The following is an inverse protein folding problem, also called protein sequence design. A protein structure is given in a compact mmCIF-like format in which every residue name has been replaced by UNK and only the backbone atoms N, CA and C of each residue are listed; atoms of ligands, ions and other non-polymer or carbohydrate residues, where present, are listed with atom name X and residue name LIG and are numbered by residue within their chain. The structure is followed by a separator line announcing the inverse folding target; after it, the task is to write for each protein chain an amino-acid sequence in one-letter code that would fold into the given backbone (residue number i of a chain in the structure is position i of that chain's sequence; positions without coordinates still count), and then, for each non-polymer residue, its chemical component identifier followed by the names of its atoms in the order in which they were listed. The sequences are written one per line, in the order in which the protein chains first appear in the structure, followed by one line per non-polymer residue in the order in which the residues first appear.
data_IF_913459075698
#
_entry.id   IF_913459075698
#
_cell.length_a   1.000
_cell.length_b   1.000
_cell.length_c   1.000
_cell.angle_alpha   90.00
_cell.angle_beta   90.00
_cell.angle_gamma   90.00
#
_symmetry.space_group_name_H-M   'P 1'
#
loop_
_entity.id
_entity.type
_entity.pdbx_description
1 polymer ?
#
# COMPACT_ATOMS: atom_id res chain seq x y z
N UNK A 1 57.49 -0.18 -48.88
CA UNK A 1 57.82 1.36 -48.48
C UNK A 1 57.26 1.51 -47.58
N UNK A 2 57.81 2.29 -46.36
CA UNK A 2 57.80 3.71 -45.46
C UNK A 2 56.05 3.04 -44.60
N UNK A 3 56.38 3.37 -43.76
CA UNK A 3 56.57 3.28 -42.25
C UNK A 3 55.94 3.22 -40.91
N UNK A 4 56.35 3.17 -39.89
CA UNK A 4 55.64 3.30 -38.54
C UNK A 4 56.02 4.69 -38.20
N UNK A 5 55.05 4.97 -37.36
CA UNK A 5 55.26 5.92 -35.92
C UNK A 5 54.28 5.60 -35.28
N UNK A 6 54.91 4.74 -34.09
CA UNK A 6 54.07 4.76 -32.70
C UNK A 6 54.62 6.14 -31.95
N UNK A 7 53.02 6.54 -30.94
CA UNK A 7 53.33 6.39 -29.90
C UNK A 7 51.95 6.48 -29.17
N UNK A 8 52.84 6.36 -27.65
CA UNK A 8 52.14 5.83 -26.84
C UNK A 8 51.16 6.96 -25.98
N UNK A 9 50.58 6.41 -24.87
CA UNK A 9 49.55 7.36 -24.48
C UNK A 9 48.64 6.43 -23.61
N UNK A 10 48.51 5.65 -22.95
CA UNK A 10 48.08 5.10 -21.59
C UNK A 10 48.04 6.06 -20.64
N UNK A 11 46.70 6.45 -20.24
CA UNK A 11 45.76 7.10 -19.99
C UNK A 11 44.86 5.78 -18.76
N UNK A 12 45.35 5.11 -18.26
CA UNK A 12 44.22 4.24 -17.06
C UNK A 12 43.47 5.49 -16.28
N UNK A 13 42.00 5.35 -16.65
CA UNK A 13 41.00 5.67 -15.76
C UNK A 13 40.46 4.65 -15.23
N UNK A 14 40.77 4.79 -13.89
CA UNK A 14 40.54 3.31 -12.97
C UNK A 14 39.19 3.66 -13.05
N UNK A 15 38.28 3.13 -13.39
CA UNK A 15 36.67 2.36 -13.11
C UNK A 15 36.50 2.18 -11.57
N UNK A 16 36.38 2.93 -10.58
CA UNK A 16 35.43 2.60 -9.60
C UNK A 16 34.28 1.69 -9.89
N UNK A 17 34.12 0.52 -10.33
CA UNK A 17 32.76 0.26 -10.01
C UNK A 17 32.76 -0.51 -8.87
N UNK A 18 31.47 0.19 -8.24
CA UNK A 18 31.35 -0.06 -6.81
C UNK A 18 30.32 -1.44 -7.04
N UNK A 19 30.73 -2.63 -7.08
CA UNK A 19 30.24 -3.88 -7.30
C UNK A 19 28.99 -3.78 -6.45
N UNK A 20 27.92 -3.12 -6.91
CA UNK A 20 26.69 -3.69 -5.43
C UNK A 20 25.85 -4.84 -6.66
N UNK A 21 26.36 -5.72 -5.42
CA UNK A 21 26.09 -7.10 -6.04
C UNK A 21 24.00 -7.16 -5.23
N UNK A 22 23.69 -7.53 -6.43
CA UNK A 22 21.74 -7.02 -5.97
C UNK A 22 21.71 -8.48 -5.52
N UNK A 23 21.15 -7.57 -3.91
CA UNK A 23 20.88 -8.86 -2.76
C UNK A 23 20.41 -10.08 -3.14
N UNK A 24 20.77 -10.91 -2.75
CA UNK A 24 20.36 -12.74 -3.38
C UNK A 24 18.87 -12.95 -2.87
N UNK A 25 17.79 -13.21 -3.94
CA UNK A 25 16.36 -12.84 -3.64
C UNK A 25 15.90 -14.27 -2.49
N UNK A 26 17.06 -14.96 -2.57
CA UNK A 26 16.85 -16.46 -1.79
C UNK A 26 17.08 -15.70 -0.57
N UNK A 27 18.38 -15.49 -0.58
CA UNK A 27 18.93 -15.18 1.14
C UNK A 27 18.13 -14.05 1.69
N UNK A 28 16.95 -12.95 1.27
CA UNK A 28 16.14 -12.27 1.59
C UNK A 28 14.94 -12.62 2.20
N UNK A 29 14.14 -13.83 1.02
CA UNK A 29 13.61 -14.74 1.33
C UNK A 29 13.88 -15.37 3.06
N UNK A 30 15.17 -16.08 3.25
CA UNK A 30 15.17 -16.92 4.02
C UNK A 30 15.15 -16.03 5.25
N UNK A 31 15.96 -14.38 5.12
CA UNK A 31 15.98 -13.83 6.73
C UNK A 31 14.31 -13.60 6.99
N UNK A 32 13.35 -12.82 6.28
CA UNK A 32 11.98 -12.59 6.48
C UNK A 32 11.12 -14.05 6.91
N UNK A 33 11.89 -15.07 6.96
CA UNK A 33 11.24 -16.43 7.34
C UNK A 33 11.83 -16.86 8.79
N UNK A 34 13.33 -16.51 8.66
CA UNK A 34 13.61 -17.04 10.32
C UNK A 34 13.31 -15.22 11.17
N UNK A 35 12.95 -14.27 10.69
CA UNK A 35 12.38 -13.15 11.70
C UNK A 35 10.96 -13.69 11.66
N UNK A 36 10.18 -13.95 11.23
CA UNK A 36 9.12 -14.67 11.24
C UNK A 36 8.64 -16.05 12.37
N UNK A 37 9.81 -17.23 12.15
CA UNK A 37 10.40 -18.04 13.43
C UNK A 37 10.38 -17.73 14.71
N UNK A 38 11.00 -16.27 14.53
CA UNK A 38 11.28 -15.93 15.88
C UNK A 38 10.30 -15.14 17.08
N UNK A 39 9.48 -14.37 15.55
CA UNK A 39 8.13 -14.53 16.69
C UNK A 39 7.06 -15.09 17.02
N UNK A 40 7.55 -16.21 15.99
CA UNK A 40 6.36 -17.59 16.46
C UNK A 40 6.75 -18.05 17.65
N UNK A 41 8.25 -18.47 18.16
CA UNK A 41 9.06 -19.09 19.45
C UNK A 41 8.38 -18.19 20.12
N UNK A 42 8.31 -16.65 20.16
CA UNK A 42 8.13 -15.80 21.05
C UNK A 42 6.68 -15.52 21.37
N UNK A 43 5.83 -16.38 20.82
CA UNK A 43 4.40 -15.73 21.26
C UNK A 43 4.19 -15.09 20.59
N UNK A 44 4.40 -14.40 19.37
CA UNK A 44 3.86 -13.17 18.44
C UNK A 44 3.64 -13.76 17.00
N UNK A 45 2.73 -14.83 17.08
CA UNK A 45 2.89 -14.94 15.63
C UNK A 45 1.57 -14.26 15.04
N UNK A 46 1.94 -13.46 13.96
CA UNK A 46 0.93 -12.00 13.29
C UNK A 46 -0.31 -13.18 12.71
N UNK A 47 0.21 -14.44 12.07
CA UNK A 47 -1.09 -15.38 11.69
C UNK A 47 -2.05 -15.75 12.59
N UNK A 48 -2.06 -15.43 14.07
CA UNK A 48 -3.14 -16.16 15.19
C UNK A 48 -3.86 -14.66 15.23
N UNK A 49 -3.63 -13.59 14.62
CA UNK A 49 -4.38 -12.90 14.96
C UNK A 49 -5.52 -12.56 13.77
N UNK A 50 -6.76 -12.95 14.20
CA UNK A 50 -7.44 -13.44 13.19
C UNK A 50 -8.81 -11.81 13.08
N UNK A 51 -8.83 -11.18 13.55
CA UNK A 51 -9.36 -9.86 13.72
C UNK A 51 -8.50 -8.29 14.21
N UNK A 52 -8.62 -7.21 13.62
CA UNK A 52 -8.50 -5.97 14.06
C UNK A 52 -9.29 -5.33 13.88
N UNK A 53 -9.67 -4.20 14.87
CA UNK A 53 -10.70 -3.38 14.86
C UNK A 53 -10.48 -2.21 13.95
N UNK A 54 -10.35 -2.32 12.48
CA UNK A 54 -10.24 -0.91 11.76
C UNK A 54 -11.51 -0.09 11.91
N UNK A 55 -11.26 0.99 12.09
CA UNK A 55 -12.42 2.15 12.52
C UNK A 55 -12.31 3.18 10.97
N UNK A 56 -11.42 3.16 10.47
CA UNK A 56 -11.54 4.43 9.50
C UNK A 56 -10.28 3.55 8.28
N UNK A 57 -10.77 4.47 6.98
CA UNK A 57 -9.79 4.27 6.00
C UNK A 57 -8.74 5.48 5.63
N UNK A 58 -7.53 4.87 5.00
CA UNK A 58 -6.30 6.62 4.35
C UNK A 58 -7.22 7.26 4.33
N UNK A 59 -8.29 7.44 3.31
CA UNK A 59 -8.88 8.79 2.85
C UNK A 59 -9.78 9.23 3.63
N UNK A 60 -10.45 8.39 4.71
CA UNK A 60 -11.92 9.10 5.93
C UNK A 60 -10.87 9.74 6.65
N UNK A 61 -10.01 9.21 7.22
CA UNK A 61 -9.06 10.30 7.91
C UNK A 61 -8.21 11.14 7.39
N UNK A 62 -8.48 11.36 6.04
CA UNK A 62 -7.83 13.01 5.75
C UNK A 62 -8.96 13.89 5.73
N UNK A 63 -9.58 13.25 5.22
CA UNK A 63 -11.35 14.43 4.82
C UNK A 63 -11.76 14.79 6.41
N UNK A 64 -11.66 13.38 6.77
CA UNK A 64 -12.36 13.83 8.93
C UNK A 64 -11.33 14.72 9.62
N UNK A 65 -10.17 14.60 9.11
CA UNK A 65 -9.25 15.98 9.89
C UNK A 65 -9.06 17.07 8.70
N UNK A 66 -9.36 16.99 7.58
CA UNK A 66 -9.49 18.31 6.95
C UNK A 66 -11.08 19.15 7.49
N UNK A 67 -12.30 18.40 7.77
CA UNK A 67 -13.55 18.89 7.62
C UNK A 67 -12.67 19.48 9.43
N UNK A 68 -12.43 18.73 10.37
CA UNK A 68 -12.22 18.87 11.58
C UNK A 68 -11.00 20.30 11.85
N UNK A 69 -10.41 19.90 11.12
CA UNK A 69 -9.54 21.47 11.21
C UNK A 69 -10.20 22.75 10.56
N UNK A 70 -11.24 22.60 9.69
CA UNK A 70 -11.73 23.83 9.22
C UNK A 70 -12.90 24.09 9.79
N UNK A 71 -13.32 23.30 10.80
CA UNK A 71 -14.28 23.56 12.15
C UNK A 71 -13.55 24.31 13.34
N UNK A 72 -12.76 23.67 14.02
CA UNK A 72 -11.98 24.11 14.85
C UNK A 72 -11.27 25.53 14.31
N UNK A 73 -10.22 25.71 13.49
CA UNK A 73 -9.51 26.86 13.12
C UNK A 73 -10.57 27.84 12.67
N UNK A 74 -11.85 28.02 11.80
CA UNK A 74 -12.89 29.02 11.62
C UNK A 74 -12.29 30.46 12.01
N UNK A 75 -11.72 30.56 13.54
CA UNK A 75 -11.58 31.93 13.67
C UNK A 75 -9.92 32.17 14.06
N UNK A 76 -9.25 30.61 13.94
CA UNK A 76 -7.53 31.20 13.26
C UNK A 76 -7.08 32.07 12.53
N UNK A 77 -6.50 33.34 12.54
CA UNK A 77 -5.70 34.17 11.65
C UNK A 77 -4.48 33.74 11.33
N UNK A 78 -4.41 33.15 10.21
CA UNK A 78 -2.99 33.01 9.43
C UNK A 78 -2.30 34.10 9.31
N UNK A 79 -0.81 33.87 10.18
CA UNK A 79 0.07 35.41 9.94
C UNK A 79 0.41 35.85 8.52
N UNK A 80 0.43 37.24 8.82
CA UNK A 80 0.45 37.83 7.49
C UNK A 80 2.04 37.92 7.17
N UNK A 81 2.85 36.99 6.44
CA UNK A 81 4.39 37.25 6.25
C UNK A 81 4.70 38.71 5.03
N UNK A 82 3.45 38.93 4.26
CA UNK A 82 4.21 39.86 3.42
C UNK A 82 4.92 41.11 3.90
N UNK A 83 6.00 41.14 3.53
CA UNK A 83 7.35 42.41 3.99
C UNK A 83 7.96 42.19 5.39
N UNK A 84 8.09 40.71 5.74
CA UNK A 84 9.04 40.11 6.71
C UNK A 84 10.38 39.64 6.35
N UNK A 85 11.54 39.70 6.72
CA UNK A 85 12.60 39.38 6.36
C UNK A 85 12.32 37.65 6.42
N UNK A 86 13.06 36.97 5.76
CA UNK A 86 13.32 35.68 5.88
C UNK A 86 13.19 34.49 7.42
N UNK A 87 13.52 35.28 7.94
CA UNK A 87 14.03 34.36 9.20
C UNK A 87 12.67 34.90 10.08
N UNK A 88 12.45 35.96 10.23
CA UNK A 88 11.19 36.73 10.87
C UNK A 88 9.53 36.15 10.00
N UNK A 89 9.72 35.49 9.23
CA UNK A 89 8.93 34.84 8.06
C UNK A 89 8.72 33.32 8.71
N UNK A 90 9.75 32.87 8.77
CA UNK A 90 10.08 31.45 9.23
C UNK A 90 9.47 31.16 10.74
N UNK A 91 9.88 32.32 11.87
CA UNK A 91 9.86 32.08 13.10
C UNK A 91 7.97 32.11 13.32
N UNK A 92 7.43 33.71 12.58
CA UNK A 92 5.89 33.33 12.41
C UNK A 92 5.40 31.94 11.83
N UNK A 93 5.96 31.55 10.96
CA UNK A 93 5.17 30.49 10.59
C UNK A 93 5.27 29.14 11.32
N UNK A 94 5.96 28.81 12.08
CA UNK A 94 6.74 27.69 13.09
C UNK A 94 6.11 28.48 14.34
N UNK A 95 5.67 29.82 14.93
CA UNK A 95 5.11 29.85 15.92
C UNK A 95 3.21 29.76 15.38
N UNK A 96 2.66 30.30 14.18
CA UNK A 96 1.04 29.72 13.78
C UNK A 96 1.32 27.97 13.76
N UNK A 97 2.55 27.12 13.30
CA UNK A 97 2.11 25.68 13.53
C UNK A 97 1.87 25.24 14.59
N UNK A 98 3.07 25.99 15.79
CA UNK A 98 2.72 25.06 17.00
C UNK A 98 1.09 25.44 17.69
N UNK A 99 0.71 27.19 17.82
CA UNK A 99 -0.29 27.08 18.01
C UNK A 99 -1.62 26.47 16.96
N UNK A 100 -1.74 26.20 16.38
CA UNK A 100 -2.81 25.40 15.64
C UNK A 100 -2.97 23.88 15.75
N UNK A 101 -1.52 23.50 15.94
CA UNK A 101 -0.84 22.00 16.92
C UNK A 101 -1.63 21.79 17.93
N UNK A 102 -1.62 22.81 18.79
CA UNK A 102 -1.65 22.66 20.31
C UNK A 102 -3.37 23.06 20.43
N UNK A 103 -4.15 23.86 19.15
CA UNK A 103 -5.56 23.66 19.13
C UNK A 103 -6.15 22.37 19.05
N UNK A 104 -5.53 21.59 18.57
CA UNK A 104 -5.92 20.21 17.40
C UNK A 104 -5.61 19.61 18.48
N UNK A 105 -4.40 19.38 19.37
CA UNK A 105 -4.05 18.30 20.16
C UNK A 105 -4.73 18.32 21.27
N UNK A 106 -5.57 19.71 21.90
CA UNK A 106 -6.88 19.73 22.29
C UNK A 106 -8.09 18.81 22.05
N UNK A 107 -8.44 18.37 21.02
CA UNK A 107 -9.42 17.94 20.52
C UNK A 107 -9.19 16.42 19.52
N UNK A 108 -8.28 15.19 19.95
CA UNK A 108 -7.18 14.67 18.98
C UNK A 108 -8.34 13.68 17.98
N UNK A 109 -8.40 13.32 17.06
CA UNK A 109 -9.21 12.82 16.07
C UNK A 109 -7.98 11.05 16.49
N UNK A 110 -8.95 10.20 17.26
CA UNK A 110 -8.39 9.04 17.54
C UNK A 110 -8.79 7.90 16.22
N UNK A 111 -8.10 7.26 15.47
CA UNK A 111 -8.14 6.32 14.68
C UNK A 111 -7.80 5.17 14.67
N UNK A 112 -8.79 3.94 14.30
CA UNK A 112 -7.06 2.72 13.85
C UNK A 112 -7.51 2.42 12.46
N UNK A 113 -6.54 2.37 11.79
CA UNK A 113 -6.26 1.89 10.23
C UNK A 113 -5.52 0.57 10.47
N UNK A 114 -5.37 -0.14 9.32
CA UNK A 114 -4.79 -1.46 8.78
C UNK A 114 -4.44 -1.45 7.38
N UNK A 115 -3.18 -1.11 7.15
CA UNK A 115 -2.74 -1.52 5.94
C UNK A 115 -1.21 -1.71 5.76
N UNK A 116 -1.14 -1.98 4.47
CA UNK A 116 0.40 -2.60 3.94
C UNK A 116 1.79 -1.61 4.01
N UNK A 117 2.35 -1.54 4.66
CA UNK A 117 3.81 -1.04 4.64
C UNK A 117 4.11 -0.08 3.71
N UNK A 118 4.47 0.24 2.48
CA UNK A 118 4.92 0.15 1.59
C UNK A 118 6.27 1.17 1.52
N UNK A 119 6.69 2.24 2.11
CA UNK A 119 7.79 2.84 2.79
C UNK A 119 7.62 2.77 4.04
N UNK A 120 9.62 2.93 4.75
CA UNK A 120 9.85 2.76 6.01
C UNK A 120 11.16 3.90 5.92
N UNK A 121 11.23 5.17 6.56
CA UNK A 121 12.50 5.30 6.93
C UNK A 121 12.96 5.32 8.88
N UNK A 122 13.45 5.15 9.22
CA UNK A 122 13.57 5.11 10.08
C UNK A 122 14.95 6.24 10.87
N UNK A 123 14.70 7.37 12.20
CA UNK A 123 15.09 8.36 12.08
C UNK A 123 15.70 8.28 13.64
N UNK A 124 16.40 7.51 14.12
CA UNK A 124 17.02 7.17 15.68
C UNK A 124 15.80 7.03 15.99
N UNK A 125 15.06 8.02 17.23
CA UNK A 125 14.29 7.49 17.93
C UNK A 125 13.12 7.68 17.37
N UNK A 126 12.94 8.24 16.24
CA UNK A 126 11.75 8.51 15.48
C UNK A 126 11.48 8.05 13.78
N UNK A 127 10.74 7.35 13.45
CA UNK A 127 10.36 7.12 12.24
C UNK A 127 9.15 7.51 11.54
N UNK A 128 9.43 7.30 9.90
CA UNK A 128 8.10 7.47 9.24
C UNK A 128 7.73 6.33 8.21
N UNK A 129 6.70 5.34 7.85
CA UNK A 129 6.21 5.10 7.47
C UNK A 129 5.45 5.18 6.55
N UNK A 130 4.56 4.79 5.22
CA UNK A 130 3.64 5.25 4.68
C UNK A 130 2.65 3.63 4.77
N UNK A 131 1.73 3.80 4.96
CA UNK A 131 0.85 2.57 5.00
C UNK A 131 -0.41 2.43 3.75
N UNK A 132 -0.57 1.86 2.83
CA UNK A 132 -1.50 1.84 1.71
C UNK A 132 -2.60 0.98 2.05
N UNK A 133 -3.56 1.14 1.96
CA UNK A 133 -5.19 0.55 2.35
C UNK A 133 -5.62 0.16 0.98
N UNK A 134 -7.28 -0.20 1.29
CA UNK A 134 -8.08 -0.18 0.35
C UNK A 134 -7.99 1.51 -0.54
N UNK A 135 -8.54 2.14 0.32
CA UNK A 135 -8.45 3.70 -0.69
C UNK A 135 -7.50 4.67 -0.71
N UNK A 136 -6.47 4.46 -0.09
CA UNK A 136 -5.12 5.00 -0.54
C UNK A 136 -3.56 4.72 0.39
N UNK A 137 -3.11 5.55 0.75
CA UNK A 137 -2.00 5.63 1.33
C UNK A 137 -1.69 6.97 2.98
N UNK A 138 -1.48 6.78 3.54
CA UNK A 138 -1.39 7.55 4.84
C UNK A 138 0.00 7.48 5.42
N UNK A 139 0.82 8.58 5.76
CA UNK A 139 2.12 8.93 6.46
C UNK A 139 1.84 8.75 7.80
N UNK A 140 2.36 7.67 8.58
CA UNK A 140 2.40 7.43 9.53
C UNK A 140 3.49 8.17 10.50
N UNK A 141 3.56 8.68 11.97
CA UNK A 141 4.57 8.87 12.78
C UNK A 141 4.79 7.97 13.31
N UNK A 142 6.23 7.10 13.88
CA UNK A 142 6.28 6.34 14.55
C UNK A 142 6.83 6.81 15.70
N UNK A 143 6.96 7.24 17.14
CA UNK A 143 8.21 7.64 17.96
C UNK A 143 8.50 6.72 18.69
N UNK A 144 9.92 6.26 19.39
CA UNK A 144 9.71 5.10 20.42
C UNK A 144 9.27 5.47 21.56
N UNK A 145 9.21 6.80 22.07
CA UNK A 145 8.60 7.21 23.38
C UNK A 145 7.02 7.08 23.18
N UNK A 146 6.26 7.07 22.40
CA UNK A 146 5.07 7.16 22.26
C UNK A 146 4.49 5.15 22.24
N UNK A 147 5.44 4.59 21.26
CA UNK A 147 4.84 3.08 21.08
C UNK A 147 5.25 2.15 22.01
N UNK A 148 6.45 2.73 22.99
CA UNK A 148 7.77 1.68 23.53
C UNK A 148 8.57 1.15 22.87
N UNK A 149 9.38 0.90 23.77
CA UNK A 149 10.94 0.65 23.17
C UNK A 149 11.13 -0.70 22.66
N UNK A 150 10.29 -1.54 22.92
CA UNK A 150 10.58 -3.26 22.26
C UNK A 150 9.53 -3.04 21.25
N UNK A 151 7.94 -2.52 20.93
CA UNK A 151 7.63 -2.19 19.87
C UNK A 151 7.95 -1.27 18.69
N UNK A 152 8.63 0.00 18.85
CA UNK A 152 10.24 0.38 18.56
C UNK A 152 10.75 -0.46 17.62
N UNK A 153 11.59 -1.64 18.84
CA UNK A 153 12.79 -2.03 17.89
C UNK A 153 12.14 -3.34 17.33
N UNK A 154 10.75 -3.85 17.47
CA UNK A 154 9.89 -4.62 16.39
C UNK A 154 9.62 -4.38 15.16
N UNK A 155 9.41 -2.80 14.97
CA UNK A 155 8.95 -2.38 13.80
C UNK A 155 10.18 -1.68 13.26
N UNK A 156 11.70 -1.45 13.57
CA UNK A 156 13.17 -1.67 13.17
C UNK A 156 13.03 -2.67 12.45
N UNK A 157 12.97 -3.61 13.07
CA UNK A 157 13.10 -5.42 12.39
C UNK A 157 11.87 -5.71 11.02
N UNK A 158 11.07 -4.85 10.71
CA UNK A 158 10.03 -5.15 10.10
C UNK A 158 10.55 -4.96 8.41
N UNK A 159 9.64 -5.41 7.85
CA UNK A 159 10.02 -5.47 6.34
C UNK A 159 8.84 -4.62 5.57
N UNK A 160 9.54 -3.96 4.22
CA UNK A 160 8.37 -3.49 3.82
C UNK A 160 7.51 -4.36 3.13
N UNK A 161 6.25 -4.38 2.35
CA UNK A 161 5.27 -5.52 2.11
C UNK A 161 4.53 -5.91 3.74
N UNK A 162 5.09 -5.62 5.02
CA UNK A 162 4.26 -6.38 5.90
C UNK A 162 3.27 -5.27 6.28
N UNK A 163 1.92 -6.08 6.69
CA UNK A 163 0.82 -5.42 7.22
C UNK A 163 0.84 -5.28 8.67
N UNK A 164 0.22 -3.98 8.80
CA UNK A 164 -0.02 -3.23 10.47
C UNK A 164 -1.04 -2.64 10.40
N UNK A 165 -1.76 -3.23 12.21
CA UNK A 165 -2.93 -2.73 12.53
C UNK A 165 -2.16 -1.20 13.19
N UNK A 166 -3.12 -0.13 13.08
CA UNK A 166 -2.21 0.80 13.68
C UNK A 166 -3.33 1.38 14.69
N UNK A 167 -3.29 1.99 15.63
CA UNK A 167 -4.18 2.81 16.64
C UNK A 167 -3.20 4.15 17.36
N UNK A 168 -4.22 5.36 17.12
CA UNK A 168 -3.55 6.80 17.31
C UNK A 168 -4.40 7.55 16.86
N UNK A 169 -3.75 8.90 16.42
CA UNK A 169 -4.57 10.17 16.24
C UNK A 169 -3.68 10.83 14.75
N UNK A 170 -4.53 11.65 14.41
CA UNK A 170 -4.63 12.44 13.13
C UNK A 170 -3.58 13.20 13.29
N UNK A 171 -3.02 14.13 12.80
CA UNK A 171 -2.02 15.65 12.81
C UNK A 171 -2.01 16.10 11.62
N UNK A 172 -1.12 16.94 11.31
CA UNK A 172 -1.01 17.75 10.55
C UNK A 172 0.84 17.95 10.76
N UNK A 173 1.61 17.31 9.95
CA UNK A 173 2.92 17.59 9.69
C UNK A 173 3.05 19.28 9.68
N UNK A 174 4.72 19.92 9.73
CA UNK A 174 5.04 20.50 9.23
C UNK A 174 5.07 21.03 7.75
N UNK A 175 5.52 19.69 7.28
CA UNK A 175 4.98 20.17 5.88
C UNK A 175 3.61 20.00 5.15
N UNK A 176 2.77 19.99 6.35
CA UNK A 176 1.37 20.30 5.40
C UNK A 176 0.48 18.97 5.38
N UNK A 177 1.60 17.92 5.23
CA UNK A 177 0.87 16.44 5.08
C UNK A 177 0.34 15.75 6.08
N UNK A 178 -1.16 15.75 6.20
CA UNK A 178 -1.85 14.72 7.28
C UNK A 178 -1.52 13.38 7.57
N UNK A 179 -1.01 12.88 8.56
CA UNK A 179 -0.42 11.67 8.92
C UNK A 179 -1.27 11.35 10.44
N UNK A 180 -0.78 9.78 10.97
CA UNK A 180 -1.14 9.49 12.00
C UNK A 180 0.24 9.41 12.82
N UNK A 181 -0.13 10.01 14.50
CA UNK A 181 0.98 9.96 15.30
C UNK A 181 0.60 8.09 16.10
N UNK A 182 1.21 7.46 15.69
CA UNK A 182 0.82 6.01 16.46
C UNK A 182 0.85 6.10 17.86
N UNK A 183 0.00 5.59 18.31
CA UNK A 183 0.03 4.96 20.08
C UNK A 183 0.81 3.93 20.29
N UNK A 184 0.19 2.69 19.02
CA UNK A 184 -0.15 1.23 19.06
C UNK A 184 -0.10 1.06 17.42
N UNK A 185 0.95 -0.44 17.37
CA UNK A 185 1.49 -0.61 16.15
C UNK A 185 0.96 -2.32 16.55
N UNK A 186 0.48 -3.13 16.01
CA UNK A 186 1.19 -4.31 15.76
C UNK A 186 0.72 -5.26 14.22
N UNK A 187 1.53 -6.27 14.57
CA UNK A 187 1.80 -6.77 12.97
C UNK A 187 0.92 -7.78 12.83
N UNK A 188 0.32 -7.55 11.81
CA UNK A 188 -1.03 -8.34 10.93
C UNK A 188 -0.88 -9.28 10.45
N UNK A 189 0.23 -9.27 9.33
CA UNK A 189 0.90 -10.32 8.25
C UNK A 189 2.00 -9.82 8.13
N UNK A 190 3.17 -10.37 8.23
CA UNK A 190 4.45 -10.92 7.88
C UNK A 190 4.31 -11.29 6.46
N UNK A 191 4.92 -10.15 5.22
CA UNK A 191 5.22 -10.71 4.03
C UNK A 191 6.57 -11.18 3.73
N UNK A 192 6.38 -12.48 3.14
CA UNK A 192 7.34 -13.49 3.08
C UNK A 192 8.05 -13.07 1.75
N UNK A 193 7.33 -12.37 0.49
CA UNK A 193 7.55 -12.36 -0.52
C UNK A 193 7.96 -10.55 -0.59
N UNK A 194 9.34 -10.62 -1.58
CA UNK A 194 9.64 -8.68 -1.58
C UNK A 194 8.51 -8.50 -2.40
N UNK A 195 8.36 -7.29 -2.67
CA UNK A 195 7.63 -6.59 -3.39
C UNK A 195 8.78 -5.94 -4.32
N UNK A 196 8.18 -5.31 -5.91
CA UNK A 196 9.13 -5.35 -6.71
C UNK A 196 9.24 -3.75 -6.18
N UNK A 197 10.42 -3.31 -6.78
CA UNK A 197 10.95 -2.14 -6.64
C UNK A 197 9.54 -0.77 -6.88
N UNK A 198 9.62 0.34 -6.05
CA UNK A 198 8.57 1.07 -6.27
C UNK A 198 8.61 1.80 -7.51
N UNK A 199 9.60 2.38 -8.02
CA UNK A 199 10.08 3.40 -8.89
C UNK A 199 9.55 3.38 -10.48
N UNK A 200 9.52 1.33 -10.70
CA UNK A 200 9.49 1.12 -11.99
C UNK A 200 7.82 -0.04 -11.75
N UNK A 201 7.62 0.08 -10.86
CA UNK A 201 6.51 -0.60 -10.54
C UNK A 201 6.50 -2.42 -11.42
N UNK A 202 4.96 -3.05 -11.47
CA UNK A 202 5.36 -4.62 -12.24
C UNK A 202 5.39 -4.01 -13.87
N UNK A 203 6.51 -3.83 -14.38
CA UNK A 203 6.07 -3.42 -15.62
C UNK A 203 6.26 -4.32 -16.88
N UNK A 204 6.43 -5.64 -16.63
CA UNK A 204 6.41 -6.88 -17.43
C UNK A 204 5.17 -7.28 -17.08
N UNK A 205 4.43 -7.73 -18.91
CA UNK A 205 2.91 -7.82 -19.03
C UNK A 205 2.32 -9.15 -18.28
N UNK A 206 3.72 -10.19 -18.62
CA UNK A 206 3.19 -11.99 -18.20
C UNK A 206 3.25 -12.21 -16.64
N UNK A 207 4.18 -11.22 -15.77
CA UNK A 207 4.02 -11.28 -14.67
C UNK A 207 3.06 -10.39 -14.12
N UNK A 208 2.91 -9.45 -14.76
CA UNK A 208 1.47 -8.54 -14.18
C UNK A 208 0.14 -9.28 -14.27
N UNK A 209 0.25 -10.37 -15.35
CA UNK A 209 -0.96 -11.30 -15.15
C UNK A 209 -0.96 -12.39 -14.52
N UNK A 210 0.40 -13.41 -14.37
CA UNK A 210 0.06 -14.24 -13.48
C UNK A 210 0.38 -13.97 -12.08
N UNK A 211 0.69 -13.09 -11.47
CA UNK A 211 1.33 -12.50 -10.62
C UNK A 211 0.09 -10.99 -10.16
N UNK A 212 -1.06 -11.32 -10.29
CA UNK A 212 -2.24 -10.11 -10.42
C UNK A 212 -2.30 -9.54 -9.00
N UNK A 213 -2.24 -10.30 -8.07
CA UNK A 213 -1.69 -9.64 -6.69
C UNK A 213 -1.04 -8.85 -6.43
N UNK A 214 0.32 -9.06 -6.71
CA UNK A 214 1.44 -7.83 -6.89
C UNK A 214 1.13 -6.89 -7.70
N UNK A 215 0.42 -7.09 -8.94
CA UNK A 215 0.39 -6.12 -9.76
C UNK A 215 -0.89 -4.77 -8.87
N UNK A 216 -1.77 -5.42 -8.43
CA UNK A 216 -3.00 -4.55 -7.78
C UNK A 216 -2.23 -4.06 -6.86
N UNK A 217 -0.88 -4.62 -6.04
CA UNK A 217 -0.61 -3.79 -5.09
C UNK A 217 0.45 -2.60 -5.42
N UNK A 218 1.01 -3.28 -6.77
CA UNK A 218 1.99 -1.92 -6.96
C UNK A 218 1.07 -1.09 -8.44
N UNK A 219 0.26 -1.15 -9.09
CA UNK A 219 -0.22 -0.54 -10.25
C UNK A 219 -1.40 0.14 -9.81
N UNK A 220 -1.62 1.25 -9.79
CA UNK A 220 -2.60 2.14 -9.00
C UNK A 220 -3.59 1.66 -10.23
N UNK A 221 -3.49 2.19 -11.35
CA UNK A 221 -4.69 1.86 -12.47
C UNK A 221 -5.07 0.68 -12.79
N UNK A 222 -4.21 -0.58 -12.32
CA UNK A 222 -4.71 -1.78 -12.27
C UNK A 222 -5.49 -2.26 -11.29
N UNK A 223 -5.47 -1.19 -9.93
CA UNK A 223 -6.40 -1.69 -9.44
C UNK A 223 -8.07 -1.17 -9.28
N UNK A 224 -7.65 0.61 -9.56
CA UNK A 224 -8.57 1.18 -10.20
C UNK A 224 -9.56 0.88 -11.28
N UNK A 225 -8.79 -0.09 -12.43
CA UNK A 225 -9.75 -0.56 -12.93
C UNK A 225 -10.46 -2.24 -12.40
N UNK A 226 -9.67 -2.78 -11.80
CA UNK A 226 -10.51 -3.83 -11.37
C UNK A 226 -11.73 -3.24 -10.77
N UNK A 227 -11.12 -2.61 -9.44
CA UNK A 227 -13.00 -1.79 -8.64
C UNK A 227 -13.64 -1.00 -9.36
N UNK A 228 -13.26 -0.18 -11.32
CA UNK A 228 -14.37 -0.11 -11.28
C UNK A 228 -14.92 -0.54 -12.04
N UNK A 229 -14.70 -2.28 -12.77
CA UNK A 229 -15.18 -2.95 -13.58
C UNK A 229 -16.47 -3.45 -12.38
N UNK A 230 -15.88 -3.90 -11.10
CA UNK A 230 -16.97 -4.58 -9.93
C UNK A 230 -17.92 -3.62 -9.81
N UNK A 231 -17.77 -2.24 -9.50
CA UNK A 231 -18.76 -1.28 -9.39
C UNK A 231 -19.43 -1.03 -10.69
N UNK A 232 -18.84 -1.32 -11.96
CA UNK A 232 -19.92 -1.64 -13.29
C UNK A 232 -20.85 -2.61 -12.71
N UNK A 233 -20.39 -4.15 -12.73
CA UNK A 233 -21.21 -4.91 -12.66
C UNK A 233 -22.21 -4.80 -11.20
N UNK A 234 -21.75 -4.47 -10.41
CA UNK A 234 -23.28 -4.13 -9.32
C UNK A 234 -23.72 -2.72 -9.87
N UNK A 235 -23.47 -2.08 -10.40
CA UNK A 235 -24.60 -1.21 -10.97
C UNK A 235 -25.58 -1.77 -11.69
N UNK A 236 -25.06 -2.73 -12.68
CA UNK A 236 -25.72 -3.08 -13.83
C UNK A 236 -27.01 -4.23 -13.11
N UNK A 237 -26.30 -5.02 -11.97
CA UNK A 237 -27.40 -5.79 -11.35
C UNK A 237 -28.16 -5.45 -10.69
N UNK A 238 -27.90 -4.02 -10.04
CA UNK A 238 -29.22 -2.95 -8.92
C UNK A 238 -30.01 -2.43 -9.95
N UNK A 239 -30.01 -2.42 -11.14
CA UNK A 239 -30.08 -1.38 -12.06
C UNK A 239 -31.35 -2.51 -12.76
N UNK A 240 -31.07 -3.91 -13.40
CA UNK A 240 -31.85 -4.61 -13.82
C UNK A 240 -32.85 -5.02 -12.65
N UNK A 241 -32.26 -4.99 -11.31
CA UNK A 241 -32.94 -5.61 -9.84
C UNK A 241 -34.37 -4.28 -9.77
N UNK A 242 -34.19 -3.57 -10.02
CA UNK A 242 -34.68 -2.16 -10.03
C UNK A 242 -35.58 -2.36 -10.63
N UNK A 243 -35.69 -2.89 -11.98
CA UNK A 243 -36.52 -2.92 -13.02
C UNK A 243 -37.57 -4.33 -13.11
N UNK A 244 -37.67 -4.99 -11.94
CA UNK A 244 -38.31 -5.85 -11.67
C UNK A 244 -37.63 -7.13 -12.14
N UNK A 245 -36.42 -7.32 -13.02
CA UNK A 245 -35.99 -8.45 -13.40
C UNK A 245 -35.37 -9.02 -11.96
N UNK A 246 -35.33 -10.79 -12.51
CA UNK A 246 -34.85 -11.95 -11.02
C UNK A 246 -33.58 -12.39 -11.68
N UNK A 247 -32.10 -12.01 -10.91
CA UNK A 247 -31.08 -12.95 -11.04
C UNK A 247 -31.35 -14.00 -10.92
N UNK A 248 -31.08 -15.13 -12.11
CA UNK A 248 -30.74 -16.98 -12.00
C UNK A 248 -29.75 -17.23 -12.53
N UNK A 249 -29.06 -18.02 -11.91
CA UNK A 249 -28.30 -18.92 -12.23
C UNK A 249 -28.19 -20.26 -13.21
N UNK A 250 -28.08 -20.10 -14.40
CA UNK A 250 -28.11 -21.03 -15.50
C UNK A 250 -27.22 -22.11 -15.48
N UNK A 251 -27.41 -23.63 -15.89
CA UNK A 251 -26.55 -24.94 -15.81
C UNK A 251 -25.20 -24.12 -17.14
N UNK A 252 -23.90 -24.06 -16.70
CA UNK A 252 -23.15 -23.97 -18.19
C UNK A 252 -22.84 -25.38 -18.20
N UNK A 253 -23.18 -26.46 -17.58
CA UNK A 253 -23.40 -27.87 -18.73
C UNK A 253 -24.96 -28.01 -19.20
N UNK A 254 -25.23 -28.31 -20.42
CA UNK A 254 -26.42 -28.77 -20.55
C UNK A 254 -26.35 -29.57 -21.62
N UNK A 255 -27.54 -30.51 -21.78
CA UNK A 255 -27.69 -31.98 -22.95
C UNK A 255 -27.64 -31.40 -24.36
N UNK A 256 -28.31 -29.79 -24.35
CA UNK A 256 -28.39 -29.60 -26.21
C UNK A 256 -26.85 -28.62 -26.15
N UNK A 257 -26.68 -28.42 -27.47
CA UNK A 257 -26.00 -27.34 -27.57
C UNK A 257 -26.41 -26.27 -27.82
N UNK A 258 -26.35 -25.42 -27.45
CA UNK A 258 -27.65 -24.00 -28.32
C UNK A 258 -26.91 -22.33 -28.05
N UNK A 259 -26.98 -21.77 -28.98
CA UNK A 259 -27.28 -20.51 -28.51
C UNK A 259 -26.12 -19.58 -29.65
N UNK A 260 -24.25 -20.36 -29.72
CA UNK A 260 -23.40 -19.51 -30.41
C UNK A 260 -23.17 -19.93 -31.70
N UNK A 261 -22.02 -20.06 -32.59
CA UNK A 261 -21.78 -20.15 -33.54
C UNK A 261 -20.54 -20.95 -32.83
N UNK A 262 -20.25 -20.47 -32.26
CA UNK A 262 -18.67 -21.77 -31.45
C UNK A 262 -19.16 -23.33 -31.44
N UNK A 263 -18.44 -23.78 -31.69
CA UNK A 263 -17.97 -25.43 -31.36
C UNK A 263 -18.48 -26.31 -29.76
N UNK A 264 -19.30 -26.55 -29.52
CA UNK A 264 -19.08 -27.32 -27.73
C UNK A 264 -17.88 -28.38 -27.76
N UNK A 265 -17.46 -28.04 -26.53
CA UNK A 265 -16.63 -29.34 -26.35
C UNK A 265 -17.77 -30.06 -25.41
N UNK A 266 -17.70 -31.85 -25.67
CA UNK A 266 -17.98 -32.55 -24.57
C UNK A 266 -17.24 -33.21 -23.24
N UNK A 267 -17.99 -33.32 -22.43
CA UNK A 267 -17.29 -33.99 -21.60
C UNK A 267 -18.43 -35.36 -20.55
N UNK A 268 -17.45 -36.18 -20.27
CA UNK A 268 -17.54 -37.39 -19.56
C UNK A 268 -18.04 -37.60 -17.91
N UNK A 269 -18.53 -37.66 -17.51
CA UNK A 269 -18.87 -37.36 -15.84
C UNK A 269 -19.07 -39.48 -15.61
N UNK A 270 -18.64 -39.94 -15.11
CA UNK A 270 -19.01 -41.81 -14.25
C UNK A 270 -20.37 -41.73 -14.01
N UNK A 271 -20.89 -40.49 -13.59
CA UNK A 271 -22.48 -40.57 -13.05
C UNK A 271 -22.96 -40.42 -13.99
N UNK A 272 -22.86 -39.50 -15.24
CA UNK A 272 -23.72 -39.22 -16.42
C UNK A 272 -22.92 -38.59 -17.78
N UNK A 273 -23.39 -39.62 -18.90
CA UNK A 273 -23.12 -40.19 -20.14
C UNK A 273 -22.66 -38.97 -21.06
N UNK A 274 -23.44 -38.15 -21.21
CA UNK A 274 -23.68 -36.96 -21.93
C UNK A 274 -24.07 -35.36 -21.21
N UNK A 275 -23.04 -34.77 -21.23
CA UNK A 275 -22.81 -33.33 -20.44
C UNK A 275 -22.14 -32.82 -21.94
N UNK A 276 -22.67 -31.42 -22.16
CA UNK A 276 -22.06 -30.14 -23.34
C UNK A 276 -21.69 -28.93 -22.49
N UNK A 277 -20.38 -28.62 -22.19
CA UNK A 277 -19.98 -27.10 -21.74
C UNK A 277 -20.36 -25.89 -23.36
N UNK A 278 -21.10 -25.20 -23.02
CA UNK A 278 -20.88 -23.78 -24.40
C UNK A 278 -19.02 -22.77 -23.53
N UNK A 279 -18.47 -22.93 -24.49
CA UNK A 279 -17.49 -21.94 -24.62
C UNK A 279 -17.82 -20.89 -24.47
N UNK A 280 -17.92 -19.59 -23.78
CA UNK A 280 -18.47 -18.40 -24.39
C UNK A 280 -16.58 -17.90 -25.02
N UNK A 281 -16.19 -17.67 -26.32
CA UNK A 281 -15.24 -17.47 -26.51
C UNK A 281 -15.23 -15.72 -26.05
N UNK A 282 -14.36 -15.46 -25.19
CA UNK A 282 -13.96 -14.36 -24.92
C UNK A 282 -12.96 -13.53 -25.30
N UNK A 283 -13.34 -12.64 -27.03
CA UNK A 283 -11.86 -11.85 -27.43
C UNK A 283 -11.52 -10.86 -26.44
#
# INVERSE_FOLDING_TARGET
MRKQIETEGEQTVGQNQKNTQEPDMNQLRKVRREKLAELQQNGRDPFQITKFNQTHHSLEVKDLYEAHEAEILKDHQQPNVEGMDEEQAKEALKNDYEERRSIMDASPIHVAIAGRMMFKRVMGKASFCNIQDLQGNIQVYVARDAIGTDAYADFKKSDIGDIFGLEGFAFRTRTGEISIHAEKMTLLSKSLQMLPEKFHGLTDTDTRYRQRYVDLIMNADSKDTFIKRSKILAAVRKYLSGEGFMEVETPMLVANAGGAAARPFETHSVSYTHLRAHETDSY
#
